data_IF_051169761906
#
_entry.id   IF_051169761906
#
_cell.length_a   1.000
_cell.length_b   1.000
_cell.length_c   1.000
_cell.angle_alpha   90.00
_cell.angle_beta   90.00
_cell.angle_gamma   90.00
#
_symmetry.space_group_name_H-M   'P 1'
#
loop_
_entity.id
_entity.type
_entity.pdbx_description
1 polymer ?
#
# COMPACT_ATOMS: atom_id res chain seq x y z
N UNK A 1 -74.00 16.12 -45.25
CA UNK A 1 -74.09 15.02 -46.09
C UNK A 1 -72.71 14.52 -46.03
N UNK A 2 -72.67 13.70 -44.51
CA UNK A 2 -73.68 12.25 -45.09
C UNK A 2 -72.24 11.39 -45.95
N UNK A 3 -72.06 10.12 -45.68
CA UNK A 3 -71.79 9.63 -44.14
C UNK A 3 -71.06 7.97 -44.73
N UNK A 4 -70.78 7.05 -43.65
CA UNK A 4 -70.69 5.88 -43.31
C UNK A 4 -69.59 5.36 -44.24
N UNK A 5 -68.39 4.30 -43.41
CA UNK A 5 -68.59 3.37 -42.20
C UNK A 5 -67.56 2.72 -41.73
N UNK A 6 -66.55 2.72 -40.39
CA UNK A 6 -67.21 1.95 -39.37
C UNK A 6 -66.89 0.50 -39.78
N UNK A 7 -65.76 0.01 -38.64
CA UNK A 7 -65.63 -1.20 -38.20
C UNK A 7 -64.81 -1.19 -36.81
N UNK A 8 -65.56 -0.79 -35.53
CA UNK A 8 -64.73 -1.58 -34.62
C UNK A 8 -64.89 -2.69 -34.46
N UNK A 9 -63.65 -3.12 -33.73
CA UNK A 9 -63.78 -4.10 -32.57
C UNK A 9 -62.97 -3.70 -31.54
N UNK A 10 -63.23 -3.73 -30.52
CA UNK A 10 -63.28 -3.62 -28.91
C UNK A 10 -62.17 -4.63 -27.90
N UNK A 11 -61.74 -4.54 -27.18
CA UNK A 11 -60.83 -5.22 -25.96
C UNK A 11 -59.50 -6.00 -26.64
N UNK A 12 -58.75 -5.61 -25.41
CA UNK A 12 -59.23 -5.67 -24.11
C UNK A 12 -58.06 -5.25 -22.85
N UNK A 13 -57.92 -5.22 -21.86
CA UNK A 13 -56.92 -4.70 -20.66
C UNK A 13 -55.77 -5.54 -20.63
N UNK A 14 -54.71 -5.37 -20.27
CA UNK A 14 -53.63 -6.15 -20.39
C UNK A 14 -52.57 -5.07 -19.68
N UNK A 15 -52.21 -4.73 -19.13
CA UNK A 15 -51.32 -3.81 -18.27
C UNK A 15 -49.91 -4.83 -18.29
N UNK A 16 -49.32 -5.34 -18.90
CA UNK A 16 -47.45 -5.71 -18.25
C UNK A 16 -46.74 -5.22 -18.16
N UNK A 17 -46.52 -4.99 -16.70
CA UNK A 17 -45.52 -4.13 -16.08
C UNK A 17 -43.99 -4.56 -16.54
N UNK A 18 -43.34 -3.39 -16.16
CA UNK A 18 -41.66 -3.27 -16.40
C UNK A 18 -41.59 -4.55 -15.69
N UNK A 19 -40.63 -5.79 -15.88
CA UNK A 19 -40.11 -6.22 -15.03
C UNK A 19 -38.73 -6.05 -15.62
N UNK A 20 -37.85 -4.97 -14.94
CA UNK A 20 -36.56 -4.80 -14.46
C UNK A 20 -35.76 -5.58 -14.03
N UNK A 21 -35.26 -6.19 -15.22
CA UNK A 21 -34.32 -7.88 -14.52
C UNK A 21 -32.90 -6.78 -13.83
N UNK A 22 -32.92 -6.49 -12.43
CA UNK A 22 -31.85 -6.16 -11.66
C UNK A 22 -31.47 -7.49 -11.30
N UNK A 23 -29.90 -7.19 -12.25
CA UNK A 23 -28.90 -7.96 -11.93
C UNK A 23 -28.20 -7.27 -10.69
N UNK A 24 -28.89 -8.11 -9.19
CA UNK A 24 -28.31 -7.42 -7.89
C UNK A 24 -27.04 -8.31 -8.06
N UNK A 25 -25.65 -7.82 -9.00
CA UNK A 25 -24.67 -8.45 -8.05
C UNK A 25 -23.83 -8.24 -7.08
N UNK A 26 -23.48 -9.28 -6.28
CA UNK A 26 -23.57 -9.40 -5.02
C UNK A 26 -22.23 -7.93 -4.80
N UNK A 27 -22.62 -7.16 -4.06
CA UNK A 27 -21.52 -6.65 -3.22
C UNK A 27 -20.81 -7.48 -1.79
N UNK A 28 -19.45 -7.04 -1.89
CA UNK A 28 -18.85 -7.76 -0.43
C UNK A 28 -18.70 -9.33 -0.59
N UNK A 29 -17.32 -9.49 -0.97
CA UNK A 29 -16.73 -10.29 -0.25
C UNK A 29 -15.70 -9.66 0.06
N UNK A 30 -15.61 -9.45 1.27
CA UNK A 30 -14.93 -9.08 2.08
C UNK A 30 -13.41 -10.20 2.16
N UNK A 31 -12.36 -10.07 1.99
CA UNK A 31 -11.30 -10.78 2.37
C UNK A 31 -11.36 -10.73 3.45
N UNK A 32 -11.39 -12.36 4.39
CA UNK A 32 -10.93 -11.85 6.15
C UNK A 32 -9.28 -11.65 6.00
N UNK A 33 -9.19 -9.94 7.15
CA UNK A 33 -8.16 -9.25 6.95
C UNK A 33 -6.97 -9.56 7.78
N UNK A 34 -6.95 -10.81 8.65
CA UNK A 34 -5.88 -11.50 8.66
C UNK A 34 -5.02 -12.25 7.66
N UNK A 35 -5.72 -12.84 6.43
CA UNK A 35 -5.40 -13.76 5.82
C UNK A 35 -4.34 -13.13 4.59
N UNK A 36 -4.09 -12.41 4.26
CA UNK A 36 -3.31 -11.52 3.73
C UNK A 36 -1.94 -11.54 4.41
N UNK A 37 -1.77 -11.60 5.87
CA UNK A 37 -0.53 -11.01 6.21
C UNK A 37 -0.02 -12.62 7.15
N UNK A 38 -1.37 -13.16 7.07
CA UNK A 38 -1.35 -14.67 7.19
C UNK A 38 0.02 -15.47 6.11
N UNK A 39 -0.52 -15.17 4.73
CA UNK A 39 0.50 -15.55 3.96
C UNK A 39 1.47 -15.07 3.24
N UNK A 40 1.40 -13.70 3.93
CA UNK A 40 2.82 -13.02 3.79
C UNK A 40 4.08 -13.57 4.69
N UNK A 41 3.54 -14.02 6.02
CA UNK A 41 4.57 -15.21 7.06
C UNK A 41 5.07 -16.40 6.82
N UNK A 42 4.46 -17.26 5.28
CA UNK A 42 4.48 -18.14 5.03
C UNK A 42 6.21 -17.82 4.01
N UNK A 43 6.13 -16.32 3.77
CA UNK A 43 7.75 -16.27 2.73
C UNK A 43 8.49 -15.56 3.51
N UNK A 44 7.94 -14.85 4.51
CA UNK A 44 8.75 -13.49 5.18
C UNK A 44 8.43 -14.07 6.70
N UNK A 45 9.71 -14.69 7.57
CA UNK A 45 9.25 -15.04 9.06
C UNK A 45 9.47 -12.74 9.88
N UNK A 46 8.85 -12.73 10.67
CA UNK A 46 8.86 -11.58 11.44
C UNK A 46 10.47 -11.56 12.44
N UNK A 47 10.61 -10.99 12.40
CA UNK A 47 12.18 -10.78 12.69
C UNK A 47 12.01 -10.59 14.31
N UNK A 48 13.39 -10.63 15.22
CA UNK A 48 13.56 -10.62 16.43
C UNK A 48 12.73 -9.62 16.78
N UNK A 49 12.48 -9.12 17.95
CA UNK A 49 11.31 -7.85 18.67
C UNK A 49 10.42 -7.20 17.46
N UNK A 50 9.59 -7.88 16.47
CA UNK A 50 8.96 -7.21 15.53
C UNK A 50 7.62 -7.23 16.14
N UNK A 51 6.96 -6.52 15.36
CA UNK A 51 5.45 -6.01 16.00
C UNK A 51 5.33 -4.52 16.71
N UNK A 52 4.30 -3.28 16.38
CA UNK A 52 4.19 -2.83 16.76
C UNK A 52 3.00 -2.10 17.27
N UNK A 53 2.40 -1.89 18.59
CA UNK A 53 1.33 -1.18 19.53
C UNK A 53 1.37 0.26 19.35
N UNK A 54 0.15 0.13 18.22
CA UNK A 54 0.23 1.69 17.61
C UNK A 54 -1.58 1.78 17.84
N UNK A 55 -1.83 3.18 18.88
CA UNK A 55 -2.83 3.91 18.53
C UNK A 55 -3.58 4.24 17.06
N UNK A 56 -4.05 3.26 16.86
CA UNK A 56 -5.06 3.69 15.64
C UNK A 56 -5.64 4.94 15.55
N UNK A 57 -6.67 5.01 16.61
CA UNK A 57 -7.39 6.12 16.57
C UNK A 57 -7.17 7.58 16.71
N UNK A 58 -5.31 7.31 16.99
CA UNK A 58 -4.54 8.37 17.02
C UNK A 58 -4.07 8.92 15.45
N UNK A 59 -3.52 7.96 14.89
CA UNK A 59 -3.34 8.13 13.23
C UNK A 59 -4.32 8.71 12.55
N UNK A 60 -5.78 7.91 12.62
CA UNK A 60 -6.73 7.95 12.34
C UNK A 60 -7.04 9.45 12.53
N UNK A 61 -6.69 9.95 13.57
CA UNK A 61 -6.89 11.80 14.02
C UNK A 61 -6.16 12.31 12.88
N UNK A 62 -5.06 11.93 13.39
CA UNK A 62 -3.53 12.65 12.69
C UNK A 62 -3.57 12.67 11.15
N UNK A 63 -4.23 12.07 10.37
CA UNK A 63 -4.07 11.81 8.81
C UNK A 63 -5.29 12.27 8.78
N UNK A 64 -6.20 12.22 9.12
CA UNK A 64 -7.76 12.60 8.77
C UNK A 64 -8.74 11.44 7.91
N UNK A 65 -8.04 9.85 7.83
CA UNK A 65 -8.21 9.04 7.36
C UNK A 65 -8.38 7.43 7.96
N UNK A 66 -8.55 6.74 8.03
CA UNK A 66 -8.32 4.97 8.42
C UNK A 66 -7.50 4.99 7.65
N UNK A 67 -6.35 3.36 7.79
CA UNK A 67 -5.66 2.76 7.01
C UNK A 67 -6.17 1.83 6.50
N UNK A 68 -5.36 1.13 5.60
CA UNK A 68 -6.13 -0.05 4.91
C UNK A 68 -5.89 -0.96 6.08
N UNK A 69 -6.74 -2.20 6.26
CA UNK A 69 -6.76 -2.83 7.04
C UNK A 69 -5.20 -4.01 7.40
N UNK A 70 -4.56 -4.53 5.86
CA UNK A 70 -3.69 -5.32 5.75
C UNK A 70 -2.61 -4.78 6.19
N UNK A 71 -2.14 -3.42 5.88
CA UNK A 71 -1.40 -2.46 6.77
C UNK A 71 -1.52 -2.44 8.13
N UNK A 72 -2.87 -2.26 9.00
CA UNK A 72 -2.99 -2.58 10.24
C UNK A 72 -2.37 -3.89 11.02
N UNK A 73 -2.84 -4.96 10.23
CA UNK A 73 -2.54 -6.22 10.23
C UNK A 73 -0.69 -6.33 10.71
N UNK A 74 -0.31 -5.76 9.23
CA UNK A 74 1.33 -5.86 9.24
C UNK A 74 2.28 -5.25 9.86
N UNK A 75 1.57 -3.82 10.39
CA UNK A 75 1.92 -3.32 11.56
C UNK A 75 2.23 -4.22 12.85
N UNK A 76 1.38 -4.45 13.20
CA UNK A 76 1.01 -5.60 14.59
C UNK A 76 1.73 -6.89 14.55
N UNK A 77 2.35 -7.36 13.32
CA UNK A 77 3.03 -8.49 13.42
C UNK A 77 4.30 -8.32 13.08
N UNK A 78 4.50 -7.68 12.24
CA UNK A 78 6.31 -7.22 11.57
C UNK A 78 6.43 -5.93 12.40
N UNK A 79 6.15 -4.67 12.32
CA UNK A 79 5.98 -3.28 12.84
C UNK A 79 6.56 -2.83 11.83
N UNK A 80 7.30 -1.28 12.34
CA UNK A 80 8.34 -0.58 11.34
C UNK A 80 9.85 -1.52 10.83
N UNK A 81 10.19 -1.48 9.59
CA UNK A 81 11.30 -1.96 9.51
C UNK A 81 11.50 -2.18 8.39
N UNK A 82 13.12 -3.42 7.83
CA UNK A 82 13.78 -3.02 6.70
C UNK A 82 12.93 -4.46 6.02
N UNK A 83 12.70 -4.87 5.09
CA UNK A 83 12.81 -5.80 3.89
C UNK A 83 14.65 -6.43 3.25
N UNK A 84 15.04 -7.26 3.85
CA UNK A 84 16.50 -7.46 3.41
C UNK A 84 17.18 -6.14 2.99
N UNK A 85 17.50 -5.23 3.68
CA UNK A 85 18.24 -3.73 3.23
C UNK A 85 17.89 -2.97 1.76
N UNK A 86 16.54 -3.57 1.08
CA UNK A 86 16.31 -3.06 0.22
C UNK A 86 14.90 -2.13 0.34
N UNK A 87 13.75 -2.80 1.06
CA UNK A 87 12.55 -1.91 1.47
C UNK A 87 12.24 -1.49 2.62
N UNK A 88 12.50 -0.45 3.13
CA UNK A 88 11.86 0.32 4.24
C UNK A 88 10.38 0.26 4.08
N UNK A 89 9.78 0.09 5.75
CA UNK A 89 8.10 -0.44 5.63
C UNK A 89 8.01 1.30 6.73
N UNK A 90 7.30 2.18 6.43
CA UNK A 90 7.54 3.36 7.19
C UNK A 90 6.51 3.15 8.63
N UNK A 91 6.93 4.04 9.90
CA UNK A 91 5.49 4.26 10.82
C UNK A 91 4.68 4.75 10.43
N UNK A 92 3.42 5.11 10.50
CA UNK A 92 2.75 6.07 10.36
C UNK A 92 2.06 7.42 11.14
N UNK A 93 3.19 7.11 12.93
CA UNK A 93 3.84 8.32 13.23
C UNK A 93 4.83 8.23 13.67
N UNK A 94 5.44 9.80 13.48
CA UNK A 94 6.92 10.16 13.98
C UNK A 94 6.96 9.51 15.39
N UNK A 95 7.88 8.65 15.62
CA UNK A 95 7.85 8.20 17.35
C UNK A 95 8.88 9.45 17.14
N UNK A 96 8.17 9.96 18.59
CA UNK A 96 9.24 10.93 18.66
C UNK A 96 10.97 10.71 19.27
N UNK A 97 11.42 10.92 18.93
CA UNK A 97 13.49 11.25 19.10
C UNK A 97 14.33 10.23 17.96
N UNK A 98 13.65 9.56 16.97
CA UNK A 98 14.16 8.84 15.99
C UNK A 98 13.99 9.78 14.63
N UNK A 99 15.19 10.81 14.59
CA UNK A 99 15.35 11.76 13.49
C UNK A 99 16.04 11.20 12.60
N UNK A 100 16.78 9.50 12.58
CA UNK A 100 17.19 8.68 11.57
C UNK A 100 16.44 7.84 11.28
N UNK A 101 15.20 7.81 11.42
CA UNK A 101 14.00 7.25 9.89
C UNK A 101 13.48 7.84 9.14
N UNK A 102 13.16 7.51 7.85
CA UNK A 102 12.27 7.83 6.80
C UNK A 102 10.80 8.32 7.75
N UNK A 103 10.22 9.14 7.23
CA UNK A 103 9.31 9.65 8.28
C UNK A 103 7.75 9.21 7.39
N UNK A 104 6.94 8.72 7.10
CA UNK A 104 5.70 8.11 6.54
C UNK A 104 5.19 9.69 6.17
N UNK A 105 5.20 10.59 6.73
CA UNK A 105 4.23 11.99 6.73
C UNK A 105 5.23 12.86 5.53
N UNK A 106 6.96 12.80 5.47
CA UNK A 106 7.85 13.34 5.08
C UNK A 106 7.80 12.92 3.65
N UNK A 107 8.00 11.55 3.58
CA UNK A 107 7.47 10.32 1.91
C UNK A 107 6.23 10.93 1.13
N UNK A 108 4.99 10.83 2.48
CA UNK A 108 3.69 11.44 1.58
C UNK A 108 4.33 12.67 1.07
N UNK A 109 4.77 14.07 1.60
CA UNK A 109 4.46 15.22 1.29
C UNK A 109 5.60 15.16 -0.25
N UNK A 110 6.76 14.59 0.19
CA UNK A 110 7.86 14.38 -1.30
C UNK A 110 6.82 13.48 -2.54
N UNK A 111 6.14 12.36 -2.55
CA UNK A 111 5.45 11.87 -3.12
C UNK A 111 4.31 12.74 -4.09
N UNK A 112 3.56 13.67 -2.98
CA UNK A 112 2.42 14.46 -3.52
C UNK A 112 3.19 15.64 -4.22
N UNK A 113 4.50 16.20 -4.03
CA UNK A 113 5.22 17.38 -4.55
C UNK A 113 5.65 16.65 -5.92
N UNK A 114 6.09 15.31 -6.20
CA UNK A 114 6.45 14.39 -7.67
C UNK A 114 5.16 14.49 -8.06
N UNK A 115 4.46 13.74 -7.65
CA UNK A 115 3.26 13.89 -8.48
C UNK A 115 2.30 15.36 -9.33
N UNK A 116 2.65 16.61 -8.04
CA UNK A 116 2.60 17.56 -8.84
C UNK A 116 3.10 17.86 -9.99
N UNK A 117 4.44 17.90 -10.12
CA UNK A 117 5.53 17.89 -11.33
C UNK A 117 5.03 17.34 -12.43
N UNK A 118 4.50 16.34 -11.83
CA UNK A 118 4.32 15.21 -13.44
C UNK A 118 3.29 15.67 -13.70
N UNK A 119 2.20 16.63 -13.04
CA UNK A 119 1.33 16.64 -13.75
C UNK A 119 -0.68 15.28 -14.04
N UNK A 120 -0.40 15.59 -14.91
CA UNK A 120 -1.72 14.64 -15.33
C UNK A 120 -1.23 13.37 -15.55
N UNK A 121 -1.31 12.56 -14.28
CA UNK A 121 -1.22 11.18 -14.36
C UNK A 121 -2.18 10.55 -14.01
N UNK A 122 -2.48 9.18 -15.25
CA UNK A 122 -3.36 8.73 -15.02
C UNK A 122 -4.22 8.03 -13.97
N UNK A 123 -5.67 7.96 -13.13
CA UNK A 123 -5.76 7.08 -11.92
C UNK A 123 -4.81 8.12 -10.35
N UNK A 124 -4.53 9.14 -10.71
CA UNK A 124 -4.15 9.97 -9.59
C UNK A 124 -5.20 11.57 -9.18
N UNK A 125 -5.44 11.53 -8.02
CA UNK A 125 -6.52 12.08 -7.82
C UNK A 125 -5.93 13.37 -7.47
N UNK A 126 -7.08 14.31 -8.07
CA UNK A 126 -6.47 16.02 -8.72
C UNK A 126 -6.96 16.84 -7.47
N UNK A 127 -7.56 16.66 -6.58
CA UNK A 127 -7.96 17.42 -5.10
C UNK A 127 -7.89 16.93 -3.92
N UNK A 128 -7.57 15.94 -3.52
CA UNK A 128 -7.57 15.34 -1.67
C UNK A 128 -6.60 15.80 -1.72
N UNK A 129 -6.44 16.32 0.23
CA UNK A 129 -5.29 17.53 0.84
C UNK A 129 -3.78 16.28 0.60
N UNK A 130 -4.30 15.04 0.22
CA UNK A 130 -3.51 13.69 0.82
C UNK A 130 -3.66 13.13 -0.20
N UNK A 131 -3.50 12.87 -1.53
CA UNK A 131 -4.01 11.90 -2.66
C UNK A 131 -3.03 10.95 -2.25
N UNK A 132 -1.92 10.71 -1.81
CA UNK A 132 -1.44 10.20 -1.53
C UNK A 132 -0.81 9.53 -0.26
N UNK A 133 -0.69 8.43 0.17
CA UNK A 133 -0.09 8.54 1.85
C UNK A 133 0.98 7.32 1.41
N UNK A 134 2.52 7.96 1.48
CA UNK A 134 3.54 6.69 1.48
C UNK A 134 3.34 5.75 2.67
N UNK A 135 4.23 4.70 2.53
CA UNK A 135 3.89 3.49 3.11
C UNK A 135 5.44 2.65 3.22
N UNK A 136 5.86 2.90 1.73
CA UNK A 136 7.53 2.63 2.46
C UNK A 136 8.28 3.24 1.13
N UNK A 137 9.76 3.11 1.33
CA UNK A 137 10.78 3.41 0.57
C UNK A 137 11.75 2.45 0.01
N UNK A 138 12.23 2.49 -1.44
CA UNK A 138 13.72 1.60 -1.66
C UNK A 138 14.66 2.14 -1.37
N UNK A 139 15.83 1.45 -1.40
CA UNK A 139 17.62 1.48 -2.10
C UNK A 139 17.42 2.61 -3.05
N UNK A 140 16.71 2.44 -4.02
CA UNK A 140 15.97 2.59 -5.13
C UNK A 140 15.67 3.74 -5.52
N UNK A 141 15.81 4.91 -4.73
CA UNK A 141 15.12 5.63 -4.31
C UNK A 141 13.44 5.91 -4.78
N UNK A 142 13.06 4.64 -4.81
CA UNK A 142 11.52 4.63 -4.71
C UNK A 142 10.69 5.10 -3.82
N UNK A 143 9.41 5.75 -3.97
CA UNK A 143 8.60 5.89 -2.90
C UNK A 143 7.06 5.27 -3.12
N UNK A 144 6.73 4.22 -2.57
CA UNK A 144 5.36 3.44 -2.53
C UNK A 144 4.71 4.24 -1.95
N UNK A 145 3.53 4.43 -2.56
CA UNK A 145 2.18 5.17 -1.92
C UNK A 145 0.73 3.88 -2.02
N UNK A 146 0.09 4.26 -0.82
CA UNK A 146 -1.60 4.18 -1.17
C UNK A 146 -2.23 5.41 -1.95
N UNK A 147 -3.11 5.16 -2.80
CA UNK A 147 -3.78 6.25 -3.51
C UNK A 147 -5.04 6.54 -2.95
N UNK A 148 -5.47 7.57 -1.90
CA UNK A 148 -6.90 8.12 -1.14
C UNK A 148 -7.94 7.87 -1.33
N UNK A 149 -8.13 7.76 -3.11
CA UNK A 149 -9.49 8.32 -3.72
C UNK A 149 -10.89 8.24 -2.85
N UNK A 150 -10.43 6.29 -2.45
CA UNK A 150 -11.67 6.09 -2.19
C UNK A 150 -11.76 6.14 -0.80
N UNK A 151 -13.19 6.33 -0.44
CA UNK A 151 -13.54 6.40 0.82
C UNK A 151 -13.07 5.14 1.93
N UNK A 152 -13.05 4.36 1.39
CA UNK A 152 -12.64 2.54 1.73
C UNK A 152 -11.13 2.62 1.70
N UNK A 153 -10.39 2.72 2.37
CA UNK A 153 -9.21 2.47 2.68
C UNK A 153 -8.63 0.92 1.83
N UNK A 154 -9.20 0.29 2.43
CA UNK A 154 -8.95 -1.51 1.73
C UNK A 154 -9.06 -1.27 -0.05
N UNK A 155 -9.88 -0.58 -0.66
CA UNK A 155 -9.95 -0.22 -1.71
C UNK A 155 -8.52 0.68 -2.76
N UNK A 156 -7.64 1.39 -1.50
CA UNK A 156 -6.87 2.47 -2.13
C UNK A 156 -5.89 1.04 -2.77
N UNK A 157 -5.45 1.21 -4.31
CA UNK A 157 -4.36 0.94 -5.09
C UNK A 157 -2.83 1.27 -4.55
N UNK A 158 -2.04 0.31 -4.74
CA UNK A 158 -0.35 0.88 -4.34
C UNK A 158 0.02 1.78 -5.28
N UNK A 159 0.62 2.88 -5.59
CA UNK A 159 1.49 3.61 -6.37
C UNK A 159 3.14 3.22 -6.17
N UNK A 160 3.37 3.09 -7.07
CA UNK A 160 4.99 3.30 -7.37
C UNK A 160 5.62 4.30 -7.56
N UNK A 161 6.07 5.64 -7.17
CA UNK A 161 6.95 6.41 -8.02
C UNK A 161 8.01 5.98 -7.94
N UNK A 162 8.13 5.83 -9.21
CA UNK A 162 10.17 5.02 -9.49
C UNK A 162 10.79 5.88 -9.66
N UNK A 163 12.02 5.67 -9.69
CA UNK A 163 13.13 6.80 -10.24
C UNK A 163 13.90 5.90 -11.66
N UNK A 164 13.78 5.08 -11.54
CA UNK A 164 14.69 4.21 -12.45
C UNK A 164 13.68 2.81 -13.03
N UNK A 165 12.51 2.92 -12.48
CA UNK A 165 11.24 2.10 -13.28
C UNK A 165 11.34 2.66 -14.41
N UNK A 166 10.51 1.86 -15.58
CA UNK A 166 10.02 2.12 -17.27
C UNK A 166 8.97 2.84 -16.57
N UNK A 167 8.28 3.37 -15.94
CA UNK A 167 7.02 4.64 -15.82
C UNK A 167 7.77 5.12 -14.45
N UNK A 168 7.46 6.91 -14.77
CA UNK A 168 7.77 7.76 -13.56
C UNK A 168 6.65 7.24 -12.37
N UNK A 169 5.73 6.67 -12.69
CA UNK A 169 4.30 6.26 -11.88
C UNK A 169 3.88 5.12 -12.41
N UNK A 170 3.97 4.23 -11.62
CA UNK A 170 3.20 2.68 -11.47
C UNK A 170 1.99 2.76 -10.56
N UNK A 171 0.59 1.85 -11.53
CA UNK A 171 -0.48 1.93 -10.85
C UNK A 171 -0.74 0.37 -10.26
N UNK A 172 -1.41 -0.11 -9.12
CA UNK A 172 -1.27 -1.65 -9.21
C UNK A 172 -2.71 -1.83 -8.42
N UNK A 173 -3.77 -2.40 -8.67
CA UNK A 173 -4.98 -2.66 -8.14
C UNK A 173 -4.98 -3.30 -7.14
N UNK A 174 -4.29 -3.65 -5.95
CA UNK A 174 -4.42 -4.17 -4.87
C UNK A 174 -3.73 -3.82 -3.08
N UNK A 175 -3.97 -3.96 -2.32
CA UNK A 175 -3.28 -2.87 -0.98
C UNK A 175 -1.60 -3.98 -0.87
N UNK A 176 -1.14 -3.27 0.43
CA UNK A 176 -0.04 -3.10 0.73
C UNK A 176 0.85 -4.58 0.59
N UNK A 177 0.24 -5.47 1.18
CA UNK A 177 0.71 -7.08 1.34
C UNK A 177 0.58 -8.05 0.03
N UNK A 178 -0.39 -7.38 -0.47
CA UNK A 178 -0.42 -8.18 -1.93
C UNK A 178 0.52 -7.72 -3.01
N UNK A 179 0.74 -6.19 -2.64
CA UNK A 179 1.99 -6.44 -3.70
C UNK A 179 3.58 -6.29 -3.28
N UNK A 180 3.76 -6.71 -1.97
CA UNK A 180 4.83 -7.20 -1.25
C UNK A 180 5.13 -8.79 -1.81
N UNK A 181 3.97 -9.49 -1.56
CA UNK A 181 3.51 -10.69 -2.11
C UNK A 181 4.02 -10.98 -3.51
N UNK A 182 3.19 -10.41 -4.38
CA UNK A 182 3.35 -10.54 -5.51
C UNK A 182 5.40 -9.80 -6.13
N UNK A 183 5.02 -9.07 -5.58
CA UNK A 183 7.02 -8.56 -5.99
C UNK A 183 8.09 -10.10 -5.49
N UNK A 184 7.45 -10.53 -4.38
CA UNK A 184 8.37 -11.64 -3.63
C UNK A 184 8.48 -12.76 -4.32
N UNK A 185 7.03 -13.22 -4.72
CA UNK A 185 7.30 -13.99 -5.98
C UNK A 185 7.19 -13.90 -7.17
N UNK A 186 7.79 -12.76 -7.72
CA UNK A 186 8.24 -12.19 -8.92
C UNK A 186 6.87 -11.98 -9.99
N UNK A 187 5.97 -11.90 -9.76
CA UNK A 187 4.32 -12.36 -10.12
C UNK A 187 4.16 -10.85 -10.86
N UNK A 188 4.87 -9.68 -11.18
CA UNK A 188 4.65 -8.63 -11.89
C UNK A 188 5.33 -9.13 -13.85
N UNK A 189 4.91 -8.63 -14.42
CA UNK A 189 5.14 -8.18 -15.62
C UNK A 189 6.90 -8.07 -15.48
N UNK A 190 6.90 -7.07 -15.63
CA UNK A 190 7.89 -6.21 -15.11
C UNK A 190 8.66 -5.41 -13.82
N UNK A 191 9.82 -5.15 -13.04
CA UNK A 191 10.08 -5.06 -11.90
C UNK A 191 9.55 -4.06 -11.46
N UNK A 192 8.66 -3.56 -10.40
CA UNK A 192 7.55 -2.83 -10.14
C UNK A 192 8.13 -1.51 -9.62
N UNK A 193 10.11 -1.77 -8.94
CA UNK A 193 10.69 -0.64 -8.41
C UNK A 193 12.08 -0.86 -9.44
N UNK A 194 12.81 0.09 -8.25
CA UNK A 194 14.12 0.59 -9.67
C UNK A 194 15.20 -0.27 -9.24
N UNK A 195 15.01 -1.74 -8.32
CA UNK A 195 15.99 -2.72 -7.82
C UNK A 195 15.38 -3.87 -7.87
N UNK A 196 16.14 -4.93 -8.85
CA UNK A 196 15.46 -5.79 -8.66
C UNK A 196 15.68 -7.25 -7.53
N UNK A 197 16.06 -6.75 -6.25
CA UNK A 197 17.23 -7.69 -5.31
C UNK A 197 16.22 -7.96 -4.78
N UNK A 198 14.48 -7.33 -4.24
CA UNK A 198 13.96 -8.06 -3.56
C UNK A 198 12.97 -8.99 -4.63
N UNK A 199 12.76 -9.02 -5.82
CA UNK A 199 12.04 -9.36 -6.90
C UNK A 199 11.95 -10.66 -7.45
N UNK A 200 11.01 -11.85 -7.18
CA UNK A 200 11.29 -13.05 -6.82
C UNK A 200 12.01 -13.85 -6.27
N UNK A 201 12.65 -13.47 -5.61
CA UNK A 201 13.64 -13.07 -4.07
C UNK A 201 12.73 -14.27 -2.96
N UNK A 202 13.60 -15.41 -2.88
CA UNK A 202 12.75 -16.25 -1.63
C UNK A 202 13.17 -16.03 -0.95
N UNK A 203 14.93 -15.89 0.02
CA UNK A 203 15.43 -15.91 1.22
C UNK A 203 15.58 -14.46 1.69
N UNK A 204 14.16 -14.16 1.46
CA UNK A 204 13.80 -12.60 2.10
C UNK A 204 13.91 -12.54 3.68
N UNK A 205 14.80 -11.11 4.31
CA UNK A 205 14.57 -11.71 6.01
C UNK A 205 14.32 -9.91 6.39
N UNK A 206 13.25 -9.96 7.26
CA UNK A 206 12.87 -9.29 7.94
C UNK A 206 13.19 -9.05 8.90
N UNK A 207 13.88 -7.38 9.00
CA UNK A 207 14.75 -6.76 10.24
C UNK A 207 13.61 -5.78 11.39
N UNK A 208 12.94 -5.55 12.37
CA UNK A 208 12.57 -4.60 12.74
C UNK A 208 13.44 -3.35 13.59
N UNK A 209 12.72 -2.38 13.42
CA UNK A 209 13.97 -1.22 13.55
C UNK A 209 14.92 -1.19 14.69
N UNK A 210 14.40 -1.78 16.34
CA UNK A 210 14.77 -1.91 17.34
C UNK A 210 15.88 -2.70 17.46
N UNK A 211 15.35 -3.64 16.68
CA UNK A 211 16.54 -4.98 16.65
C UNK A 211 17.87 -4.16 15.88
N UNK A 212 17.29 -3.80 14.24
CA UNK A 212 18.43 -3.14 13.94
C UNK A 212 19.43 -2.05 15.06
N UNK A 213 18.74 -1.01 15.20
CA UNK A 213 19.29 -0.36 16.01
C UNK A 213 20.04 -0.69 17.20
N UNK A 214 19.76 -1.55 18.08
CA UNK A 214 20.57 -2.95 18.99
C UNK A 214 21.51 -3.53 18.86
N UNK A 215 21.68 -3.94 17.30
CA UNK A 215 22.56 -4.52 16.62
C UNK A 215 23.95 -3.15 16.17
N UNK A 216 23.46 -2.40 15.43
CA UNK A 216 24.18 -1.20 15.61
C UNK A 216 24.81 -0.88 16.68
N UNK A 217 24.53 -1.08 18.08
CA UNK A 217 25.02 -0.15 18.99
C UNK A 217 25.62 -0.99 19.72
N UNK A 218 25.48 -2.49 19.04
CA UNK A 218 26.54 -3.62 19.57
C UNK A 218 27.53 -3.45 19.17
N UNK A 219 27.97 -2.59 17.87
CA UNK A 219 29.05 -3.10 16.72
C UNK A 219 29.02 -3.74 15.97
N UNK A 220 27.57 -4.49 15.44
CA UNK A 220 27.76 -5.69 15.07
C UNK A 220 26.40 -5.30 13.65
N UNK A 221 27.05 -5.56 12.57
CA UNK A 221 26.09 -5.36 11.13
C UNK A 221 24.91 -6.21 11.24
N UNK A 222 23.50 -5.62 10.70
CA UNK A 222 22.54 -6.00 11.55
C UNK A 222 22.18 -7.61 10.11
N UNK A 223 22.47 -7.44 9.36
CA UNK A 223 22.45 -8.05 7.79
C UNK A 223 23.52 -9.74 7.76
N UNK A 224 25.28 -8.95 8.06
CA UNK A 224 25.95 -9.97 7.96
C UNK A 224 26.04 -10.83 9.41
N UNK A 225 25.98 -10.37 10.34
CA UNK A 225 26.29 -10.45 11.90
C UNK A 225 27.75 -10.30 12.11
N UNK A 226 28.80 -9.43 11.07
CA UNK A 226 29.50 -9.03 11.52
C UNK A 226 29.74 -7.87 12.10
N UNK A 227 31.25 -7.90 12.51
CA UNK A 227 31.72 -6.34 13.55
C UNK A 227 31.30 -5.53 12.59
N UNK A 228 30.22 -4.06 12.67
CA UNK A 228 30.44 -2.96 11.99
C UNK A 228 31.48 -2.38 11.67
N UNK A 229 32.20 -2.54 10.46
CA UNK A 229 33.65 -1.96 10.10
C UNK A 229 33.23 -0.50 10.40
N UNK A 230 33.19 0.29 10.87
CA UNK A 230 32.58 1.78 11.25
C UNK A 230 32.39 1.83 12.73
N UNK A 231 32.24 0.68 13.71
CA UNK A 231 31.93 0.64 15.01
C UNK A 231 33.72 1.36 15.61
N UNK A 232 34.42 1.48 14.79
CA UNK A 232 35.77 2.16 15.95
C UNK A 232 36.25 3.55 14.94
N UNK A 233 35.60 3.86 14.34
CA UNK A 233 35.33 5.22 13.70
C UNK A 233 34.38 6.04 14.49
N UNK A 234 35.42 6.96 15.34
CA UNK A 234 34.96 8.45 16.24
C UNK A 234 35.44 9.35 15.01
N UNK A 235 34.05 9.68 14.70
CA UNK A 235 33.75 10.92 14.06
C UNK A 235 34.08 12.20 14.55
N UNK A 236 35.78 12.46 14.92
CA UNK A 236 36.39 14.28 15.42
C UNK A 236 35.21 15.29 14.35
#
# INVERSE_FOLDING_TARGET
>A
MEKYGHCDKTGEDGARRRDEVSVSGSKGGGRPQGAAVNALLTLVAPGCGAGEVIDWGAVSAAWGTRFPDDYVDFMGVYGEGVMSEHLYILHPLSTAGDATHCQMRQETATACAVAARLGDVAGLPKGSPYPLIAWGVTTGPDILCWVTEDSDPNSWPVAVFGRHTEAPVALYDCGMVEFLRSLLHGAFPVCPVSGAELWGRRDVKFLHWREQKRLWAAGVNPWTGEPDPYADEEWD
#
